data_IF_558517970102
#
_entry.id   IF_558517970102
#
_cell.length_a   1.000
_cell.length_b   1.000
_cell.length_c   1.000
_cell.angle_alpha   90.00
_cell.angle_beta   90.00
_cell.angle_gamma   90.00
#
_symmetry.space_group_name_H-M   'P 1'
#
loop_
_entity.id
_entity.type
_entity.pdbx_description
1 polymer ?
#
# COMPACT_ATOMS: atom_id res chain seq x y z
N UNK A 1 12.19 18.22 28.88
CA UNK A 1 12.64 16.93 28.54
C UNK A 1 13.60 16.71 28.10
N UNK A 2 13.89 15.48 27.76
CA UNK A 2 15.16 14.82 27.51
C UNK A 2 14.61 13.48 26.86
N UNK A 3 15.75 12.87 26.50
CA UNK A 3 15.81 11.25 26.18
C UNK A 3 16.84 10.47 26.22
N UNK A 4 16.64 9.30 26.16
CA UNK A 4 18.26 8.48 26.56
C UNK A 4 17.67 7.21 25.08
N UNK A 5 18.79 6.95 25.26
CA UNK A 5 18.98 5.84 24.07
C UNK A 5 19.88 4.43 24.40
N UNK A 6 18.98 3.85 23.92
CA UNK A 6 20.29 2.36 24.30
C UNK A 6 20.81 1.81 23.23
N UNK A 7 21.51 0.83 23.08
CA UNK A 7 22.17 -0.22 22.17
C UNK A 7 21.76 -1.06 20.95
N UNK A 8 20.41 -0.93 21.39
CA UNK A 8 19.42 -1.53 20.38
C UNK A 8 18.10 -0.63 19.86
N UNK A 9 18.94 0.30 20.42
CA UNK A 9 17.70 1.78 19.75
C UNK A 9 16.74 2.05 20.10
N UNK A 10 16.43 1.51 21.48
CA UNK A 10 15.41 1.87 22.29
C UNK A 10 14.84 3.00 22.58
N UNK A 11 14.19 4.20 22.47
CA UNK A 11 14.39 5.53 22.81
C UNK A 11 13.58 5.66 24.27
N UNK A 12 13.86 6.03 25.28
CA UNK A 12 12.83 6.49 26.63
C UNK A 12 12.78 8.47 26.59
N UNK A 13 11.62 8.80 26.06
CA UNK A 13 11.50 10.12 26.49
C UNK A 13 11.23 10.58 27.58
N UNK A 14 11.51 11.17 28.44
CA UNK A 14 11.21 12.14 30.05
C UNK A 14 10.94 13.44 29.84
N UNK A 15 10.00 13.49 31.11
CA UNK A 15 9.25 14.76 31.49
C UNK A 15 9.28 14.76 33.22
N UNK A 16 9.58 15.57 33.75
CA UNK A 16 9.67 15.80 34.73
C UNK A 16 10.37 14.36 35.97
N UNK A 17 11.39 13.54 34.88
CA UNK A 17 12.07 13.06 35.57
C UNK A 17 11.60 11.55 35.51
N UNK A 18 9.95 11.06 35.04
CA UNK A 18 9.29 9.96 34.45
C UNK A 18 9.48 9.88 32.99
N UNK A 19 9.03 8.64 33.04
CA UNK A 19 9.28 8.47 31.51
C UNK A 19 8.17 8.45 30.79
N UNK A 20 8.37 9.29 29.82
CA UNK A 20 6.56 9.78 29.20
C UNK A 20 6.00 9.00 28.16
N UNK A 21 7.39 8.64 27.10
CA UNK A 21 7.33 7.88 26.16
C UNK A 21 8.47 6.86 25.37
N UNK A 22 7.55 5.71 25.13
CA UNK A 22 8.62 5.13 24.82
C UNK A 22 8.66 4.20 23.16
N UNK A 23 9.91 4.71 22.16
CA UNK A 23 9.49 3.50 21.76
C UNK A 23 10.89 2.70 20.74
N UNK A 24 10.99 2.06 19.64
CA UNK A 24 12.11 1.65 19.04
C UNK A 24 12.24 2.26 17.91
N UNK A 25 13.65 2.46 17.29
CA UNK A 25 13.98 3.47 16.33
C UNK A 25 13.38 2.48 15.01
N UNK A 26 13.40 1.57 14.71
CA UNK A 26 12.34 0.30 13.83
C UNK A 26 11.41 0.60 13.64
N UNK A 27 10.32 0.88 14.86
CA UNK A 27 9.20 0.88 14.62
C UNK A 27 8.22 2.51 14.19
N UNK A 28 8.29 2.21 13.22
CA UNK A 28 7.95 3.35 12.23
C UNK A 28 6.50 3.66 12.77
N UNK A 29 5.55 3.02 13.40
CA UNK A 29 4.33 3.59 13.55
C UNK A 29 4.41 4.04 15.11
N UNK A 30 5.04 3.80 16.36
CA UNK A 30 5.25 4.02 17.15
C UNK A 30 6.19 5.39 17.17
N UNK A 31 7.04 5.56 16.63
CA UNK A 31 7.46 6.98 15.69
C UNK A 31 6.64 8.28 15.43
N UNK A 32 4.96 7.86 14.72
CA UNK A 32 4.31 8.52 14.80
C UNK A 32 3.40 9.18 15.37
N UNK A 33 3.04 8.22 16.52
CA UNK A 33 2.20 8.41 17.39
C UNK A 33 2.83 9.21 18.38
N UNK A 34 4.03 8.84 18.46
CA UNK A 34 4.78 9.72 19.84
C UNK A 34 5.02 10.84 19.30
N UNK A 35 5.12 11.50 18.20
CA UNK A 35 5.18 12.70 17.35
C UNK A 35 4.34 13.40 17.41
N UNK A 36 2.99 12.92 16.91
CA UNK A 36 1.35 13.12 17.21
C UNK A 36 1.69 14.05 18.72
N UNK A 37 1.49 12.91 19.44
CA UNK A 37 1.46 13.20 21.56
C UNK A 37 1.93 14.24 21.58
N UNK A 38 3.56 13.78 21.29
CA UNK A 38 4.38 15.51 22.03
C UNK A 38 3.52 16.68 21.20
N UNK A 39 3.76 16.81 19.95
CA UNK A 39 2.70 17.89 19.43
C UNK A 39 1.68 18.41 20.02
N UNK A 40 0.95 17.44 20.31
CA UNK A 40 -0.06 17.97 20.82
C UNK A 40 -0.47 18.20 22.36
N UNK A 41 0.89 17.66 22.96
CA UNK A 41 1.48 18.87 24.32
C UNK A 41 2.03 19.88 24.52
N UNK A 42 2.32 20.61 23.17
CA UNK A 42 2.74 21.73 22.97
C UNK A 42 4.30 21.51 22.50
N UNK A 43 5.31 20.39 22.52
CA UNK A 43 6.42 20.48 22.64
C UNK A 43 6.74 20.86 21.55
N UNK A 44 7.86 22.05 21.89
CA UNK A 44 8.72 22.15 19.84
C UNK A 44 9.06 21.73 19.49
N UNK A 45 8.60 22.16 18.08
CA UNK A 45 9.08 21.20 16.43
C UNK A 45 10.38 20.46 16.63
N UNK A 46 10.96 21.72 17.08
CA UNK A 46 12.89 21.44 17.14
C UNK A 46 13.52 20.22 18.10
N UNK A 47 12.28 20.14 19.29
CA UNK A 47 12.75 18.99 20.03
C UNK A 47 12.43 18.02 19.64
N UNK A 48 10.76 17.72 19.08
CA UNK A 48 10.13 16.43 18.21
C UNK A 48 10.96 16.21 17.42
N UNK A 49 12.05 16.87 16.42
CA UNK A 49 13.10 16.40 15.24
C UNK A 49 14.24 15.44 15.84
N UNK A 50 14.37 16.46 16.94
CA UNK A 50 15.66 15.83 17.43
C UNK A 50 15.22 14.31 18.54
N UNK A 51 14.21 14.22 19.23
CA UNK A 51 14.23 12.94 19.51
C UNK A 51 13.75 12.07 18.66
N UNK A 52 12.89 11.91 17.85
CA UNK A 52 12.60 11.21 16.59
C UNK A 52 14.12 11.00 15.86
N UNK A 53 14.64 11.81 15.37
CA UNK A 53 15.47 12.17 14.59
C UNK A 53 15.10 11.91 13.25
N UNK A 54 13.72 13.37 12.56
CA UNK A 54 12.90 13.27 11.86
C UNK A 54 13.55 14.56 11.31
N UNK A 55 12.92 15.16 9.78
CA UNK A 55 12.93 16.56 9.70
C UNK A 55 11.88 17.43 10.04
N UNK A 56 11.81 18.58 9.96
CA UNK A 56 10.68 19.03 10.16
C UNK A 56 9.28 18.88 9.32
N UNK A 57 9.65 18.43 8.30
CA UNK A 57 8.65 17.98 6.92
C UNK A 57 7.97 16.61 7.29
N UNK A 58 8.61 15.45 7.62
CA UNK A 58 7.87 14.70 8.23
C UNK A 58 6.83 15.01 9.60
N UNK A 59 7.41 15.84 10.59
CA UNK A 59 6.15 16.02 11.13
C UNK A 59 5.06 16.81 11.05
N UNK A 60 5.17 17.80 10.06
CA UNK A 60 4.25 18.27 9.52
C UNK A 60 3.21 17.31 8.74
N UNK A 61 3.86 16.69 8.14
CA UNK A 61 2.85 15.66 7.41
C UNK A 61 2.38 14.08 8.28
N UNK A 62 2.55 13.90 9.61
CA UNK A 62 2.28 13.00 10.27
C UNK A 62 1.57 14.07 11.18
N UNK A 63 1.14 14.95 11.60
CA UNK A 63 0.41 15.96 12.12
C UNK A 63 -0.91 16.38 11.50
N UNK A 64 -0.72 16.26 10.17
CA UNK A 64 -1.98 16.51 9.11
C UNK A 64 -2.72 14.77 9.19
N UNK A 65 -1.81 13.85 9.00
CA UNK A 65 -2.69 12.51 8.77
C UNK A 65 -3.21 12.40 10.07
N UNK A 66 -2.70 12.70 11.17
CA UNK A 66 -3.05 12.57 12.57
C UNK A 66 -4.68 13.21 12.86
N UNK A 67 -4.79 15.04 12.47
CA UNK A 67 -5.64 15.50 12.27
C UNK A 67 -6.60 15.58 11.80
N UNK A 68 -6.56 14.86 10.72
CA UNK A 68 -7.47 14.03 9.63
C UNK A 68 -7.91 12.73 9.73
N UNK A 69 -7.65 12.02 10.24
CA UNK A 69 -7.87 10.32 9.92
C UNK A 69 -6.97 10.13 11.03
N UNK A 70 -7.01 10.74 12.55
CA UNK A 70 -6.59 10.10 13.68
C UNK A 70 -4.87 8.54 13.94
N UNK A 71 -5.21 7.69 14.80
CA UNK A 71 -4.19 6.70 14.99
C UNK A 71 -4.27 5.89 13.71
N UNK A 72 -5.69 5.55 13.32
CA UNK A 72 -5.80 4.27 12.05
C UNK A 72 -5.15 5.36 10.58
N UNK A 73 -5.05 6.48 10.76
CA UNK A 73 -4.88 7.34 9.29
C UNK A 73 -3.07 6.82 10.16
N UNK A 74 -2.34 7.03 11.10
CA UNK A 74 -0.60 6.88 11.18
C UNK A 74 -0.46 5.72 10.55
N UNK A 75 -1.54 4.39 11.23
CA UNK A 75 -1.03 3.24 11.10
C UNK A 75 -1.03 2.30 9.76
N UNK A 76 -1.64 3.48 8.87
CA UNK A 76 -2.14 3.08 7.25
C UNK A 76 -0.97 4.16 6.60
N UNK A 77 -0.31 4.90 7.26
CA UNK A 77 0.51 5.83 5.90
C UNK A 77 1.79 5.65 5.75
N UNK A 78 1.48 5.55 4.78
CA UNK A 78 2.82 4.89 3.67
C UNK A 78 3.56 6.45 3.26
N UNK A 79 5.14 6.55 3.71
CA UNK A 79 5.81 7.57 3.64
C UNK A 79 6.42 7.26 2.37
N UNK A 80 5.68 8.06 1.26
CA UNK A 80 6.27 7.73 -0.41
C UNK A 80 5.66 9.21 -1.12
N UNK A 81 6.32 9.45 -2.07
CA UNK A 81 5.95 10.07 -2.64
C UNK A 81 4.17 10.06 -3.33
N UNK A 82 3.69 11.05 -3.24
CA UNK A 82 2.34 11.49 -3.05
C UNK A 82 1.90 11.08 -4.30
N UNK A 83 0.93 9.90 -4.09
CA UNK A 83 0.24 9.50 -5.10
C UNK A 83 -0.12 10.33 -6.35
N UNK A 84 0.25 10.00 -7.28
CA UNK A 84 -0.43 10.68 -8.45
C UNK A 84 -1.78 10.37 -8.67
N UNK A 85 -2.39 11.94 -8.67
CA UNK A 85 -3.77 11.47 -8.82
C UNK A 85 -4.39 10.72 -10.17
N UNK A 86 -5.32 9.69 -9.45
CA UNK A 86 -5.66 8.75 -10.28
C UNK A 86 -6.19 9.19 -12.22
N UNK A 87 -6.72 10.26 -12.05
CA UNK A 87 -7.45 11.06 -13.07
C UNK A 87 -6.39 11.87 -13.71
N UNK A 88 -5.27 12.11 -13.33
CA UNK A 88 -3.36 12.20 -13.69
C UNK A 88 -3.46 10.69 -14.23
N UNK A 89 -3.11 9.88 -13.72
CA UNK A 89 -2.15 8.29 -14.28
C UNK A 89 -3.43 8.04 -15.24
N UNK A 90 -4.41 7.91 -15.58
CA UNK A 90 -5.06 7.28 -16.30
C UNK A 90 -5.25 8.34 -17.73
N UNK A 91 -5.07 9.57 -17.89
CA UNK A 91 -4.70 10.96 -18.85
C UNK A 91 -3.27 10.14 -19.17
N UNK A 92 -2.32 10.38 -18.93
CA UNK A 92 -1.03 9.80 -18.98
C UNK A 92 -1.40 8.69 -19.90
N UNK A 93 -1.74 7.27 -19.20
CA UNK A 93 -2.37 6.01 -20.00
C UNK A 93 -2.79 6.48 -21.20
N UNK A 94 -3.86 6.89 -21.10
CA UNK A 94 -4.56 7.01 -22.34
C UNK A 94 -3.26 7.63 -23.44
N UNK A 95 -3.06 8.94 -23.15
CA UNK A 95 -1.93 9.27 -24.01
C UNK A 95 -0.55 8.69 -24.46
N UNK A 96 0.13 7.41 -23.71
CA UNK A 96 0.97 6.84 -24.15
C UNK A 96 0.02 6.29 -25.05
N UNK A 97 -0.94 5.34 -24.67
CA UNK A 97 -1.56 4.01 -25.81
C UNK A 97 -1.67 4.76 -27.48
N UNK A 98 -2.36 5.93 -27.21
CA UNK A 98 -2.33 6.59 -28.05
C UNK A 98 -1.08 6.95 -29.20
N UNK A 99 -0.11 7.19 -28.58
CA UNK A 99 1.11 7.60 -28.85
C UNK A 99 2.51 6.68 -28.78
N UNK A 100 2.52 5.52 -28.36
CA UNK A 100 3.14 4.41 -28.69
C UNK A 100 3.62 4.29 -29.54
N UNK A 101 4.70 4.41 -30.23
CA UNK A 101 5.45 4.02 -31.49
C UNK A 101 6.32 5.27 -32.45
N UNK A 102 5.54 6.44 -31.81
CA UNK A 102 5.77 8.12 -32.34
C UNK A 102 7.28 7.87 -31.41
N UNK A 103 8.40 8.83 -32.25
CA UNK A 103 9.76 9.37 -31.63
C UNK A 103 9.46 10.54 -30.85
N UNK A 104 9.51 10.74 -29.53
CA UNK A 104 9.54 11.56 -28.74
C UNK A 104 8.20 11.74 -27.82
N UNK A 105 7.38 10.70 -28.16
CA UNK A 105 6.37 10.88 -27.04
C UNK A 105 5.85 11.32 -25.61
N UNK A 106 7.06 10.86 -24.96
CA UNK A 106 7.27 11.02 -23.96
C UNK A 106 7.29 12.96 -23.38
N UNK A 107 7.79 13.54 -24.42
CA UNK A 107 7.98 14.82 -24.78
C UNK A 107 6.61 15.59 -24.70
N UNK A 108 5.81 15.05 -25.58
CA UNK A 108 4.74 15.56 -25.91
C UNK A 108 3.53 15.38 -24.45
N UNK A 109 3.54 14.20 -24.26
CA UNK A 109 2.47 13.87 -22.72
C UNK A 109 2.92 14.94 -21.87
N UNK A 110 4.51 15.01 -21.15
CA UNK A 110 4.91 15.94 -20.45
C UNK A 110 4.41 17.58 -20.55
N UNK A 111 4.65 17.86 -21.80
CA UNK A 111 3.94 19.26 -22.48
C UNK A 111 2.59 19.38 -22.22
N UNK A 112 1.40 18.33 -22.89
CA UNK A 112 0.52 18.46 -22.32
C UNK A 112 -0.28 18.37 -20.94
N UNK A 113 0.16 17.51 -20.30
CA UNK A 113 -0.15 16.87 -19.03
C UNK A 113 0.68 18.60 -17.68
N UNK A 114 1.79 19.27 -18.89
CA UNK A 114 1.87 20.67 -18.14
C UNK A 114 0.62 22.15 -18.54
N UNK A 115 -0.21 21.92 -19.61
CA UNK A 115 -0.28 22.75 -20.58
C UNK A 115 -1.88 22.54 -19.69
N UNK A 116 -2.22 21.72 -19.31
CA UNK A 116 -3.71 20.94 -18.59
C UNK A 116 -3.36 21.68 -16.64
N UNK A 117 -2.13 21.38 -16.65
CA UNK A 117 -1.83 21.83 -14.88
C UNK A 117 -2.18 23.60 -15.32
N UNK A 118 -2.00 24.01 -16.27
CA UNK A 118 -1.70 25.42 -16.20
C UNK A 118 -3.41 25.86 -16.47
N UNK A 119 -4.14 25.46 -16.85
CA UNK A 119 -5.76 25.44 -17.58
C UNK A 119 -6.67 25.21 -16.14
N UNK A 120 -5.27 24.67 -14.89
CA UNK A 120 -6.04 24.38 -13.63
C UNK A 120 -6.83 22.81 -13.62
N UNK A 121 -6.76 22.24 -14.62
CA UNK A 121 -7.67 20.73 -15.09
C UNK A 121 -6.49 19.69 -13.52
N UNK A 122 -5.33 19.42 -13.73
CA UNK A 122 -4.33 19.35 -12.73
C UNK A 122 -3.73 19.70 -12.00
N UNK A 123 -3.46 19.26 -10.65
CA UNK A 123 -2.96 20.15 -9.28
C UNK A 123 -1.88 20.51 -9.64
N UNK A 124 -1.05 19.86 -10.12
CA UNK A 124 0.25 19.91 -10.95
C UNK A 124 0.71 18.78 -11.75
N UNK A 125 1.66 19.68 -12.73
CA UNK A 125 2.49 18.67 -13.63
C UNK A 125 3.07 17.52 -12.93
N UNK A 126 3.81 16.67 -14.11
CA UNK A 126 4.61 15.23 -13.98
C UNK A 126 5.90 15.53 -14.03
N UNK A 127 6.91 14.88 -13.15
CA UNK A 127 8.07 14.59 -13.65
C UNK A 127 8.25 13.54 -15.22
N UNK A 128 9.86 13.80 -15.44
CA UNK A 128 10.11 12.26 -16.31
C UNK A 128 10.27 11.29 -16.04
N UNK A 129 10.68 11.38 -14.47
CA UNK A 129 10.72 9.78 -14.04
C UNK A 129 9.17 9.38 -13.42
N UNK A 130 8.53 10.24 -12.60
CA UNK A 130 7.06 10.04 -12.60
C UNK A 130 6.09 9.17 -13.63
N UNK A 131 6.51 10.00 -15.12
CA UNK A 131 6.18 9.35 -16.24
C UNK A 131 6.31 8.01 -16.47
N UNK A 132 7.54 8.42 -16.44
CA UNK A 132 7.97 6.35 -16.51
C UNK A 132 7.61 5.71 -15.94
N UNK A 133 7.35 6.01 -14.33
CA UNK A 133 6.70 4.63 -13.46
C UNK A 133 5.50 4.56 -13.60
N UNK A 134 4.65 5.80 -14.17
CA UNK A 134 2.77 4.93 -14.88
C UNK A 134 3.37 4.42 -15.88
N UNK A 135 3.83 4.65 -16.82
CA UNK A 135 4.10 3.41 -17.82
C UNK A 135 4.81 2.17 -17.49
N UNK A 136 5.85 2.02 -16.77
CA UNK A 136 5.84 0.79 -15.83
C UNK A 136 5.09 0.44 -15.23
N UNK A 137 4.26 0.77 -14.29
CA UNK A 137 2.83 0.30 -13.59
C UNK A 137 2.00 -0.49 -14.38
N UNK A 138 1.36 0.47 -15.76
CA UNK A 138 0.77 -0.01 -16.43
C UNK A 138 1.15 -1.57 -17.22
N UNK A 139 2.42 -1.28 -18.08
CA UNK A 139 2.74 -2.71 -18.46
C UNK A 139 2.80 -3.98 -17.44
N UNK A 140 3.18 -3.80 -16.37
CA UNK A 140 3.36 -4.70 -15.38
C UNK A 140 2.07 -5.45 -15.40
N UNK A 141 1.14 -4.66 -14.80
CA UNK A 141 -0.71 -4.84 -14.88
C UNK A 141 -0.95 -5.32 -16.08
N UNK A 142 -0.97 -5.10 -17.43
CA UNK A 142 -1.08 -5.77 -18.31
C UNK A 142 -0.45 -7.58 -18.80
N UNK A 143 0.94 -7.27 -18.73
CA UNK A 143 1.68 -8.62 -18.71
C UNK A 143 1.12 -9.47 -17.47
N UNK A 144 0.90 -9.10 -15.98
CA UNK A 144 0.08 -9.91 -15.26
C UNK A 144 -1.34 -10.47 -15.33
N UNK A 145 -1.79 -9.89 -16.11
CA UNK A 145 -2.94 -9.71 -16.74
C UNK A 145 -3.27 -11.10 -17.72
N UNK A 146 -1.98 -10.55 -18.69
CA UNK A 146 -2.10 -11.78 -19.64
C UNK A 146 -1.38 -13.10 -19.26
N UNK A 147 -1.01 -12.74 -18.20
CA UNK A 147 -0.28 -14.40 -17.14
C UNK A 147 -1.51 -15.25 -16.76
N UNK A 148 -2.43 -14.22 -16.44
CA UNK A 148 -3.60 -15.08 -15.56
C UNK A 148 -4.80 -15.64 -16.88
N UNK A 149 -4.51 -14.71 -17.52
CA UNK A 149 -5.67 -15.22 -18.81
C UNK A 149 -4.97 -16.31 -19.31
N UNK A 150 -3.49 -16.81 -20.11
CA UNK A 150 -2.68 -17.68 -20.08
C UNK A 150 -2.62 -18.80 -19.62
N UNK A 151 -2.68 -18.49 -18.30
CA UNK A 151 -3.18 -19.78 -16.89
C UNK A 151 -4.33 -20.31 -16.91
N UNK A 152 -5.21 -19.32 -17.08
CA UNK A 152 -6.83 -20.03 -17.53
C UNK A 152 -7.14 -20.52 -18.11
N UNK A 153 -6.50 -19.97 -19.53
CA UNK A 153 -6.83 -21.08 -20.67
C UNK A 153 -6.10 -22.16 -20.50
N UNK A 154 -4.99 -22.45 -20.31
CA UNK A 154 -4.05 -23.68 -19.85
C UNK A 154 -5.31 -24.69 -18.87
N UNK A 155 -5.77 -24.01 -18.05
CA UNK A 155 -6.52 -24.66 -17.24
C UNK A 155 -7.40 -24.96 -17.54
N UNK A 156 -8.28 -24.47 -18.85
CA UNK A 156 -9.22 -24.66 -19.41
C UNK A 156 -9.59 -25.58 -20.43
N UNK A 157 -8.26 -25.92 -20.70
CA UNK A 157 -8.18 -26.44 -21.96
C UNK A 157 -7.56 -28.06 -20.82
N UNK A 158 -7.03 -28.48 -19.89
CA UNK A 158 -6.67 -29.62 -19.31
C UNK A 158 -8.10 -29.93 -18.70
N UNK A 159 -9.02 -29.27 -18.67
CA UNK A 159 -10.40 -29.61 -17.82
C UNK A 159 -11.27 -30.36 -19.29
N UNK A 160 -11.25 -29.62 -19.80
CA UNK A 160 -12.01 -30.33 -21.46
C UNK A 160 -11.23 -31.31 -21.63
N UNK A 161 -9.57 -31.75 -22.03
CA UNK A 161 -9.07 -32.95 -22.37
C UNK A 161 -9.10 -34.02 -20.80
N UNK A 162 -9.61 -33.73 -20.00
CA UNK A 162 -9.90 -35.03 -18.64
C UNK A 162 -11.37 -35.26 -19.19
N UNK A 163 -12.06 -34.54 -19.43
CA UNK A 163 -13.71 -34.25 -19.98
C UNK A 163 -14.41 -35.69 -20.85
N UNK A 164 -13.51 -36.06 -21.70
CA UNK A 164 -13.48 -37.04 -22.30
C UNK A 164 -13.37 -37.89 -22.29
N UNK A 165 -12.69 -39.01 -21.54
CA UNK A 165 -11.80 -40.15 -20.98
C UNK A 165 -12.80 -41.02 -19.68
N UNK A 166 -14.15 -40.10 -19.23
CA UNK A 166 -14.88 -40.64 -18.36
C UNK A 166 -16.37 -41.55 -18.91
N UNK A 167 -16.17 -42.39 -19.80
CA UNK A 167 -17.38 -43.27 -19.99
C UNK A 167 -17.02 -44.97 -20.48
N UNK A 168 -16.28 -45.27 -19.45
CA UNK A 168 -16.91 -46.86 -18.87
C UNK A 168 -17.19 -47.47 -17.82
N UNK A 169 -17.94 -47.21 -16.53
CA UNK A 169 -17.63 -48.07 -15.33
C UNK A 169 -19.08 -48.64 -14.89
N UNK A 170 -19.60 -49.87 -14.97
CA UNK A 170 -20.70 -50.43 -15.29
C UNK A 170 -20.97 -50.11 -12.93
N UNK A 171 -22.55 -50.02 -13.39
CA UNK A 171 -23.74 -50.21 -12.22
C UNK A 171 -23.35 -51.82 -11.72
N UNK A 172 -23.03 -51.86 -10.46
CA UNK A 172 -23.20 -52.91 -9.89
C UNK A 172 -23.95 -52.45 -8.20
N UNK A 173 -25.09 -53.40 -8.37
CA UNK A 173 -25.54 -52.67 -6.91
C UNK A 173 -24.90 -53.19 -5.62
N UNK A 174 -25.09 -53.05 -4.37
CA UNK A 174 -24.47 -53.23 -3.20
C UNK A 174 -24.57 -52.75 -2.11
N UNK A 175 -25.60 -53.07 -1.82
CA UNK A 175 -26.11 -52.27 0.01
C UNK A 175 -24.52 -52.62 0.89
N UNK A 176 -24.88 -51.37 1.61
CA UNK A 176 -25.34 -51.40 3.19
C UNK A 176 -24.99 -49.49 4.06
N UNK A 177 -25.67 -49.52 5.03
CA UNK A 177 -25.94 -48.38 5.54
C UNK A 177 -24.99 -48.78 6.98
N UNK A 178 -24.01 -47.14 7.01
CA UNK A 178 -23.87 -47.01 8.43
C UNK A 178 -23.99 -45.49 8.17
N UNK A 179 -24.64 -44.86 9.15
CA UNK A 179 -25.02 -43.29 9.67
C UNK A 179 -24.97 -43.49 11.32
N UNK A 180 -23.62 -43.26 11.36
CA UNK A 180 -23.04 -43.27 12.58
C UNK A 180 -22.97 -41.50 13.46
N UNK A 181 -23.96 -41.47 14.32
CA UNK A 181 -24.11 -39.98 15.19
C UNK A 181 -23.30 -39.74 15.88
N UNK A 182 -22.81 -38.32 15.71
CA UNK A 182 -22.12 -37.91 17.03
C UNK A 182 -21.29 -36.47 17.38
N UNK A 183 -21.68 -35.27 17.87
CA UNK A 183 -20.79 -35.01 18.83
C UNK A 183 -20.61 -33.61 18.38
N UNK A 184 -21.59 -32.54 18.56
CA UNK A 184 -21.24 -31.30 18.87
C UNK A 184 -20.69 -31.00 20.17
N UNK A 185 -19.45 -30.18 20.26
CA UNK A 185 -19.24 -29.85 21.60
C UNK A 185 -18.73 -28.41 21.75
N UNK A 186 -19.46 -27.61 22.08
CA UNK A 186 -18.93 -26.05 22.23
C UNK A 186 -17.58 -25.90 23.46
N UNK A 187 -17.58 -24.65 23.09
CA UNK A 187 -16.12 -24.20 24.14
C UNK A 187 -16.12 -24.40 25.53
N UNK A 188 -14.85 -24.41 26.30
CA UNK A 188 -14.96 -23.45 27.57
C UNK A 188 -13.26 -22.54 27.32
N UNK A 189 -13.74 -21.31 27.73
CA UNK A 189 -12.02 -20.49 27.94
C UNK A 189 -11.63 -20.83 29.69
N UNK A 190 -10.55 -20.60 29.75
CA UNK A 190 -10.31 -20.13 31.08
C UNK A 190 -8.63 -19.92 30.97
#
# INVERSE_FOLDING_TARGET
>A
MYYTEDSEGDVKIYWGGRIYYCFNREDAFAKRVGIALLADLGVLRKTICSFFQVTRNTVAKVLGVYKSLGLEGLRSYRPGPKGVEEGLKGYVIKRYIELQGERGYQKRILEEVESKAREGIFRKGISRSKLQKIIREYKDEIEEERERAEGEAEEEARVEEKGEEEYVGELSEGEEQCVDRGGAAIAIPF
#
